data_IF_352790150979
#
_entry.id   IF_352790150979
#
_cell.length_a   1.000
_cell.length_b   1.000
_cell.length_c   1.000
_cell.angle_alpha   90.00
_cell.angle_beta   90.00
_cell.angle_gamma   90.00
#
_symmetry.space_group_name_H-M   'P 1'
#
loop_
_entity.id
_entity.type
_entity.pdbx_description
1 polymer ?
#
# COMPACT_ATOMS: atom_id res chain seq x y z
N UNK A 1 21.37 13.53 3.43
CA UNK A 1 20.77 12.41 2.98
C UNK A 1 18.57 12.60 3.08
N UNK A 2 18.32 13.88 2.57
CA UNK A 2 16.76 14.30 2.33
C UNK A 2 15.96 14.00 1.12
N UNK A 3 16.45 13.84 0.21
CA UNK A 3 15.86 13.53 -1.01
C UNK A 3 15.18 12.48 -1.12
N UNK A 4 15.48 11.85 -0.59
CA UNK A 4 14.85 10.10 -1.02
C UNK A 4 13.72 10.00 -0.39
N UNK A 5 13.55 11.07 0.80
CA UNK A 5 12.32 10.61 1.98
C UNK A 5 11.22 11.63 1.19
N UNK A 6 11.25 12.17 0.41
CA UNK A 6 9.88 13.10 0.17
C UNK A 6 9.65 12.11 -1.01
N UNK A 7 10.36 11.56 -2.56
CA UNK A 7 9.96 10.84 -3.34
C UNK A 7 8.66 10.01 -2.51
N UNK A 8 8.67 8.92 -1.70
CA UNK A 8 7.78 8.63 -1.18
C UNK A 8 6.89 8.45 -0.74
N UNK A 9 6.53 9.94 -0.83
CA UNK A 9 5.31 10.43 -0.21
C UNK A 9 4.72 10.52 -1.87
N UNK A 10 5.14 11.00 -2.34
CA UNK A 10 3.92 11.53 -3.89
C UNK A 10 4.19 10.31 -5.17
N UNK A 11 4.93 9.52 -4.63
CA UNK A 11 4.94 8.32 -5.66
C UNK A 11 3.07 7.44 -5.88
N UNK A 12 2.66 7.32 -6.47
CA UNK A 12 1.09 6.68 -6.88
C UNK A 12 1.10 5.41 -6.41
N UNK A 13 -0.45 4.91 -5.77
CA UNK A 13 -0.64 3.95 -5.17
C UNK A 13 -0.22 2.20 -6.39
N UNK A 14 0.00 2.36 -7.55
CA UNK A 14 0.33 1.35 -8.67
C UNK A 14 1.65 1.17 -8.52
N UNK A 15 2.35 2.50 -8.68
CA UNK A 15 3.88 2.41 -8.54
C UNK A 15 4.63 2.11 -6.97
N UNK A 16 3.43 2.36 -5.84
CA UNK A 16 4.25 1.66 -4.72
C UNK A 16 4.35 0.39 -4.58
N UNK A 17 2.98 -0.66 -4.94
CA UNK A 17 2.71 -1.79 -5.18
C UNK A 17 3.50 -2.48 -6.07
N UNK A 18 3.75 -1.94 -7.19
CA UNK A 18 4.65 -2.82 -8.36
C UNK A 18 6.26 -2.72 -7.70
N UNK A 19 6.81 -1.62 -7.46
CA UNK A 19 7.88 -1.44 -6.54
C UNK A 19 8.00 -2.50 -5.47
N UNK A 20 6.62 -3.15 -4.28
CA UNK A 20 6.58 -3.99 -3.59
C UNK A 20 6.96 -5.32 -4.08
N UNK A 21 6.17 -5.21 -5.30
CA UNK A 21 6.30 -7.06 -5.47
C UNK A 21 7.03 -7.42 -6.09
N UNK A 22 8.19 -6.13 -7.20
CA UNK A 22 9.62 -6.16 -7.36
C UNK A 22 10.56 -6.88 -5.85
N UNK A 23 10.23 -6.39 -4.98
CA UNK A 23 11.10 -6.59 -3.94
C UNK A 23 11.19 -7.95 -3.23
N UNK A 24 9.71 -8.22 -3.35
CA UNK A 24 8.80 -9.59 -2.89
C UNK A 24 9.77 -10.54 -3.57
N UNK A 25 9.73 -10.61 -5.16
CA UNK A 25 10.30 -11.08 -6.25
C UNK A 25 11.46 -11.77 -5.55
N UNK A 26 12.45 -10.46 -5.55
CA UNK A 26 14.14 -10.85 -5.38
C UNK A 26 14.39 -11.06 -3.94
N UNK A 27 13.64 -11.02 -2.53
CA UNK A 27 13.67 -11.72 -2.23
C UNK A 27 13.37 -12.89 -2.21
N UNK A 28 12.71 -13.69 -2.82
CA UNK A 28 11.97 -14.72 -2.74
C UNK A 28 12.84 -15.02 -3.83
N UNK A 29 13.73 -14.77 -4.48
CA UNK A 29 14.61 -15.62 -5.76
C UNK A 29 15.83 -16.62 -4.68
N UNK A 30 16.15 -16.05 -3.92
CA UNK A 30 17.49 -16.64 -2.42
C UNK A 30 18.53 -16.44 -3.21
N UNK A 31 18.85 -15.72 -4.43
CA UNK A 31 20.13 -15.39 -4.85
C UNK A 31 20.71 -13.82 -4.15
N UNK A 32 19.92 -13.40 -3.58
CA UNK A 32 20.24 -12.10 -2.84
C UNK A 32 21.41 -12.14 -1.40
N UNK A 33 22.70 -11.18 -1.64
CA UNK A 33 23.30 -11.14 -0.58
C UNK A 33 22.01 -11.12 0.75
N UNK A 34 23.02 -11.38 2.10
CA UNK A 34 22.32 -10.82 3.46
C UNK A 34 21.94 -9.60 3.67
N UNK A 35 23.28 -8.40 3.21
CA UNK A 35 23.41 -6.95 3.48
C UNK A 35 22.19 -6.51 2.47
N UNK A 36 22.29 -6.89 1.33
CA UNK A 36 21.39 -6.84 0.66
C UNK A 36 19.34 -6.86 0.73
N UNK A 37 19.62 -7.98 1.53
CA UNK A 37 18.33 -8.64 1.19
C UNK A 37 17.47 -7.86 3.01
N UNK A 38 18.80 -6.95 3.74
CA UNK A 38 18.30 -6.59 5.18
C UNK A 38 17.92 -5.07 3.78
N UNK A 39 18.38 -4.70 3.44
CA UNK A 39 18.04 -3.00 2.94
C UNK A 39 16.47 -3.65 1.87
N UNK A 40 16.36 -4.49 0.96
CA UNK A 40 15.28 -4.62 0.08
C UNK A 40 14.32 -4.92 1.48
N UNK A 41 14.47 -5.76 2.35
CA UNK A 41 13.25 -5.27 3.58
C UNK A 41 12.59 -4.44 4.10
N UNK A 42 13.37 -3.50 4.44
CA UNK A 42 13.34 -1.98 4.46
C UNK A 42 12.29 -1.49 3.56
N UNK A 43 13.13 -1.02 2.39
CA UNK A 43 12.33 -0.67 1.31
C UNK A 43 10.82 -1.61 1.36
N UNK A 44 10.98 -2.37 1.38
CA UNK A 44 9.88 -2.93 1.52
C UNK A 44 8.72 -2.78 2.36
N UNK A 45 9.24 -2.55 3.34
CA UNK A 45 8.41 -2.21 4.84
C UNK A 45 7.95 -0.91 4.83
N UNK A 46 8.61 0.28 3.75
CA UNK A 46 8.62 1.53 3.09
C UNK A 46 7.45 1.31 2.67
N UNK A 47 7.42 0.74 1.35
CA UNK A 47 6.54 0.80 0.79
C UNK A 47 4.65 -0.05 0.63
N UNK A 48 5.32 -0.62 1.48
CA UNK A 48 4.21 -1.31 2.17
C UNK A 48 3.13 0.10 3.14
N UNK A 49 3.52 0.71 4.00
CA UNK A 49 3.16 1.56 5.05
C UNK A 49 2.96 2.66 4.11
N UNK A 50 3.34 2.95 2.53
CA UNK A 50 2.99 3.66 1.83
C UNK A 50 1.55 3.19 0.90
N UNK A 51 1.41 2.16 0.73
CA UNK A 51 0.42 1.32 0.55
C UNK A 51 -0.67 1.77 0.77
N UNK A 52 -0.60 1.35 2.75
CA UNK A 52 -1.37 1.31 3.29
C UNK A 52 -2.00 2.35 3.61
N UNK A 53 -1.29 3.58 3.79
CA UNK A 53 -1.67 4.89 4.14
C UNK A 53 -2.81 5.48 2.48
N UNK A 54 -2.34 4.71 1.66
CA UNK A 54 -3.02 5.79 0.39
C UNK A 54 -4.12 4.21 0.54
N UNK A 55 -4.50 3.36 0.90
CA UNK A 55 -5.82 2.97 0.80
C UNK A 55 -7.10 3.36 1.69
N UNK A 56 -6.26 3.67 3.50
CA UNK A 56 -6.52 4.20 4.29
C UNK A 56 -7.62 6.04 4.17
N UNK A 57 -6.76 6.28 3.48
CA UNK A 57 -6.96 7.97 2.67
C UNK A 57 -7.92 7.53 1.74
N UNK A 58 -8.13 6.70 0.90
CA UNK A 58 -8.85 6.42 0.02
C UNK A 58 -10.23 6.03 0.22
N UNK A 59 -10.43 5.23 1.53
CA UNK A 59 -11.47 4.55 2.40
C UNK A 59 -12.14 5.82 3.05
N UNK A 60 -11.31 6.90 3.77
CA UNK A 60 -12.15 7.73 4.51
C UNK A 60 -12.51 8.64 3.58
N UNK A 61 -11.76 8.89 2.15
CA UNK A 61 -12.25 10.03 0.97
C UNK A 61 -14.25 9.51 0.59
N UNK A 62 -14.27 7.89 0.70
CA UNK A 62 -15.14 7.44 0.06
C UNK A 62 -16.44 7.62 1.42
N UNK A 63 -15.99 7.08 2.55
CA UNK A 63 -16.96 7.51 3.70
C UNK A 63 -17.15 9.01 3.71
N UNK A 64 -16.51 9.76 3.41
CA UNK A 64 -16.93 11.45 3.81
C UNK A 64 -17.86 11.91 2.23
N UNK A 65 -18.14 11.02 1.38
CA UNK A 65 -18.53 11.20 0.34
C UNK A 65 -20.00 10.49 0.64
N UNK A 66 -20.26 9.65 0.92
CA UNK A 66 -21.21 8.39 1.63
C UNK A 66 -21.94 9.44 2.39
N UNK A 67 -21.35 10.14 3.79
CA UNK A 67 -21.72 10.82 4.79
C UNK A 67 -22.48 12.00 4.28
N UNK A 68 -22.08 12.57 3.16
CA UNK A 68 -22.91 13.94 2.54
C UNK A 68 -24.07 13.56 1.74
N UNK A 69 -23.81 12.10 0.96
CA UNK A 69 -25.46 12.18 0.52
C UNK A 69 -26.54 11.02 1.87
N UNK A 70 -26.25 10.69 3.12
CA UNK A 70 -26.94 10.63 3.84
C UNK A 70 -26.99 8.95 4.30
N UNK A 71 -26.82 8.06 3.75
CA UNK A 71 -26.60 6.36 4.08
C UNK A 71 -25.00 6.11 4.60
N UNK A 72 -24.81 6.58 5.39
CA UNK A 72 -23.42 6.08 5.61
C UNK A 72 -23.33 4.92 6.19
N UNK A 73 -22.82 4.14 5.06
CA UNK A 73 -22.26 2.53 5.88
C UNK A 73 -20.56 2.38 5.61
N UNK A 74 -19.62 1.25 6.32
CA UNK A 74 -18.84 1.56 6.80
C UNK A 74 -18.27 0.57 5.57
N UNK A 75 -17.26 1.05 5.08
CA UNK A 75 -16.88 0.27 3.78
C UNK A 75 -15.79 -0.18 4.26
N UNK A 76 -15.83 -1.91 4.13
CA UNK A 76 -15.01 -3.04 4.33
C UNK A 76 -14.47 -3.67 3.48
N UNK A 77 -13.00 -3.19 2.94
CA UNK A 77 -12.86 -3.66 1.77
C UNK A 77 -12.17 -5.28 2.01
N UNK A 78 -12.71 -6.09 3.37
CA UNK A 78 -12.61 -7.19 3.69
C UNK A 78 -13.75 -8.14 3.09
N UNK A 79 -15.17 -7.39 3.19
CA UNK A 79 -16.60 -7.95 2.97
C UNK A 79 -17.27 -7.73 1.36
N UNK A 80 -15.73 -7.66 0.57
CA UNK A 80 -15.89 -6.91 -1.25
C UNK A 80 -16.50 -8.93 -1.58
N UNK A 81 -17.27 -9.58 -1.71
CA UNK A 81 -17.87 -11.03 -1.91
C UNK A 81 -18.63 -12.17 -1.19
N UNK A 82 -20.12 -11.22 -1.01
CA UNK A 82 -20.57 -12.41 -0.58
C UNK A 82 -22.19 -11.54 -0.65
N UNK A 83 -22.32 -11.05 -1.51
CA UNK A 83 -24.20 -10.73 -1.98
C UNK A 83 -24.94 -11.57 -3.09
N UNK A 84 -24.70 -12.76 -3.05
CA UNK A 84 -25.96 -13.78 -3.50
C UNK A 84 -26.17 -14.39 -2.31
N UNK A 85 -27.45 -14.47 -2.66
CA UNK A 85 -28.92 -15.46 -2.25
C UNK A 85 -29.42 -14.35 -0.70
#
# INVERSE_FOLDING_TARGET
MDEQKQENKDIRFEEAIGRLEDIVRRLESGDVPLEDAIDLYKKGMELSAVCHGKLQSAEKQLVTLIDKEGEATAFDPAQGGNRDE
#
